data_IF_966700135636
#
_entry.id   IF_966700135636
#
_cell.length_a   1.000
_cell.length_b   1.000
_cell.length_c   1.000
_cell.angle_alpha   90.00
_cell.angle_beta   90.00
_cell.angle_gamma   90.00
#
_symmetry.space_group_name_H-M   'P 1'
#
loop_
_entity.id
_entity.type
_entity.pdbx_description
1 polymer ?
#
# COMPACT_ATOMS: atom_id res chain seq x y z
N UNK A 1 -1.48 -11.84 84.63
CA UNK A 1 -2.76 -11.94 82.93
C UNK A 1 -2.16 -11.09 81.99
N UNK A 2 -1.52 -11.49 81.22
CA UNK A 2 -0.33 -11.12 80.25
C UNK A 2 -0.97 -11.24 78.93
N UNK A 3 -1.45 -10.46 78.13
CA UNK A 3 -1.91 -10.59 77.10
C UNK A 3 -0.88 -9.71 75.67
N UNK A 4 -0.37 -10.47 75.07
CA UNK A 4 0.43 -10.55 74.25
C UNK A 4 -0.28 -10.24 72.99
N UNK A 5 0.20 -8.80 72.24
CA UNK A 5 -0.34 -8.44 70.94
C UNK A 5 0.16 -8.58 70.26
N UNK A 6 0.53 -9.31 68.85
CA UNK A 6 0.84 -9.66 68.21
C UNK A 6 0.67 -8.72 66.97
N UNK A 7 1.49 -7.79 66.81
CA UNK A 7 0.75 -7.02 65.80
C UNK A 7 1.46 -7.67 64.32
N UNK A 8 0.81 -8.04 63.70
CA UNK A 8 0.74 -8.50 62.11
C UNK A 8 1.29 -7.07 60.68
N UNK A 9 2.25 -7.37 60.74
CA UNK A 9 2.93 -6.46 59.42
C UNK A 9 2.03 -6.91 58.58
N UNK A 10 1.67 -6.53 57.71
CA UNK A 10 0.86 -6.35 56.10
C UNK A 10 1.86 -5.70 55.45
N UNK A 11 2.98 -6.92 54.73
CA UNK A 11 3.31 -6.15 53.56
C UNK A 11 2.89 -6.31 52.48
N UNK A 12 2.52 -5.32 52.13
CA UNK A 12 1.55 -4.56 50.59
C UNK A 12 2.57 -4.81 49.50
N UNK A 13 2.77 -6.05 48.81
CA UNK A 13 3.31 -5.83 47.47
C UNK A 13 2.67 -5.09 46.29
N UNK A 14 2.90 -3.74 46.48
CA UNK A 14 3.02 -3.00 45.36
C UNK A 14 3.58 -4.03 43.79
N UNK A 15 2.07 -4.19 43.31
CA UNK A 15 2.40 -5.01 41.94
C UNK A 15 2.27 -3.35 41.14
N UNK A 16 3.43 -2.87 40.37
CA UNK A 16 3.31 -1.85 39.44
C UNK A 16 2.91 -2.56 38.09
N UNK A 17 1.60 -1.94 37.31
CA UNK A 17 1.83 -2.57 36.16
C UNK A 17 2.57 -2.03 34.90
N UNK A 18 3.39 -3.19 34.31
CA UNK A 18 4.47 -2.89 33.30
C UNK A 18 3.39 -2.08 32.01
N UNK A 19 3.13 -1.06 31.72
CA UNK A 19 2.47 -0.65 30.52
C UNK A 19 3.34 -1.21 29.46
N UNK A 20 2.97 -1.89 28.44
CA UNK A 20 3.51 -1.91 27.34
C UNK A 20 2.58 -1.08 26.82
N UNK A 21 3.91 0.16 26.39
CA UNK A 21 3.43 0.56 25.14
C UNK A 21 3.24 0.11 24.23
N UNK A 22 1.88 -0.14 23.76
CA UNK A 22 1.83 -0.66 21.67
C UNK A 22 1.72 0.41 21.66
N UNK A 23 3.02 0.13 20.14
CA UNK A 23 3.44 1.00 19.34
C UNK A 23 2.02 0.63 18.48
N UNK A 24 1.23 2.34 18.64
CA UNK A 24 0.10 2.52 17.58
C UNK A 24 0.72 2.08 16.15
N UNK A 25 0.50 1.23 15.47
CA UNK A 25 0.64 0.94 14.06
C UNK A 25 0.94 2.25 13.26
N UNK A 26 2.25 2.44 13.08
CA UNK A 26 1.68 4.10 12.16
C UNK A 26 1.23 3.54 10.66
N UNK A 27 -0.26 4.01 10.63
CA UNK A 27 -1.11 3.65 9.48
C UNK A 27 -0.52 4.23 7.82
N UNK A 28 0.10 3.42 7.09
CA UNK A 28 0.75 4.34 5.85
C UNK A 28 -1.47 4.61 5.24
N UNK A 29 -0.99 5.70 4.81
CA UNK A 29 -2.36 5.86 3.97
C UNK A 29 -1.53 6.80 2.38
N UNK A 30 -2.14 6.03 1.16
CA UNK A 30 -1.83 6.02 -0.10
C UNK A 30 -3.33 6.51 -0.75
N UNK A 31 -3.23 7.96 -1.58
CA UNK A 31 -3.94 8.13 -2.64
C UNK A 31 -3.71 8.09 -3.91
N UNK A 32 -4.79 8.14 -5.05
CA UNK A 32 -4.39 8.82 -6.35
C UNK A 32 -4.46 10.21 -6.42
N UNK A 33 -3.53 10.94 -6.78
CA UNK A 33 -3.64 12.01 -6.89
C UNK A 33 -4.76 12.94 -8.54
N UNK A 34 -4.96 11.60 -8.89
CA UNK A 34 -5.51 11.95 -10.31
C UNK A 34 -6.52 10.51 -11.23
N UNK A 35 -7.30 10.75 -11.97
CA UNK A 35 -7.36 9.11 -12.45
C UNK A 35 -6.34 8.86 -13.55
N UNK A 36 -6.24 7.39 -13.29
CA UNK A 36 -5.37 6.54 -14.04
C UNK A 36 -5.00 7.21 -15.25
N UNK A 37 -3.81 7.81 -15.70
CA UNK A 37 -3.15 7.73 -17.15
C UNK A 37 -2.99 6.36 -18.16
N UNK A 38 -3.70 6.25 -18.74
CA UNK A 38 -3.72 5.49 -19.95
C UNK A 38 -2.65 6.30 -21.41
N UNK A 39 -1.42 5.42 -21.65
CA UNK A 39 -0.53 5.84 -22.86
C UNK A 39 -0.20 4.62 -23.71
N UNK A 40 -0.53 4.47 -25.04
CA UNK A 40 -0.19 3.78 -25.70
C UNK A 40 1.19 4.19 -26.23
N UNK A 41 1.87 3.67 -25.81
CA UNK A 41 3.87 3.21 -26.07
C UNK A 41 4.08 2.66 -27.67
N UNK A 42 3.42 1.46 -27.83
CA UNK A 42 3.60 0.98 -29.50
C UNK A 42 1.88 0.38 -29.94
N UNK A 43 2.44 -0.69 -30.87
CA UNK A 43 1.24 -1.62 -31.45
C UNK A 43 1.34 -2.62 -30.70
N UNK A 44 1.63 -2.98 -29.50
CA UNK A 44 1.19 -3.91 -28.23
C UNK A 44 1.52 -3.48 -26.91
N UNK A 45 1.72 -2.51 -26.73
CA UNK A 45 2.18 -2.26 -25.36
C UNK A 45 1.62 -0.85 -24.79
N UNK A 46 0.83 -0.96 -24.10
CA UNK A 46 0.35 0.12 -22.89
C UNK A 46 0.98 0.33 -21.43
N UNK A 47 1.08 1.57 -21.25
CA UNK A 47 1.49 2.02 -19.69
C UNK A 47 0.17 2.59 -18.98
N UNK A 48 -0.06 2.15 -18.27
CA UNK A 48 -1.20 2.57 -17.07
C UNK A 48 -0.06 3.35 -15.84
N UNK A 49 -0.51 5.05 -15.77
CA UNK A 49 0.35 5.47 -15.12
C UNK A 49 -0.73 5.94 -13.63
N UNK A 50 -0.23 5.70 -12.66
CA UNK A 50 -1.33 5.84 -11.11
C UNK A 50 -0.13 7.30 -10.41
N UNK A 51 -0.68 8.03 -10.50
CA UNK A 51 0.05 9.40 -9.74
C UNK A 51 -0.43 9.17 -7.87
N UNK A 52 0.62 8.98 -6.73
CA UNK A 52 0.22 8.46 -5.80
C UNK A 52 0.52 10.27 -5.24
N UNK A 53 -0.57 10.14 -3.96
CA UNK A 53 -0.30 11.27 -2.99
C UNK A 53 0.57 10.32 -1.84
N UNK A 54 1.62 10.82 -1.30
CA UNK A 54 2.04 10.21 -0.21
C UNK A 54 2.31 10.95 1.05
N UNK A 55 1.88 11.82 1.08
CA UNK A 55 1.97 12.48 2.44
C UNK A 55 1.94 12.11 3.40
N UNK A 56 1.47 11.09 3.59
CA UNK A 56 1.92 10.30 4.81
C UNK A 56 2.74 9.44 5.18
N UNK A 57 3.51 9.25 4.49
CA UNK A 57 5.23 8.15 3.92
C UNK A 57 6.34 9.16 4.15
N UNK A 58 6.15 10.07 4.96
CA UNK A 58 7.32 10.99 5.33
C UNK A 58 9.03 10.03 6.39
N UNK A 59 8.74 9.70 7.16
CA UNK A 59 9.77 9.62 7.70
C UNK A 59 10.55 8.21 7.03
N UNK A 60 9.49 7.19 7.40
CA UNK A 60 10.54 5.86 6.29
C UNK A 60 9.98 5.67 4.99
N UNK A 61 9.09 5.95 4.41
CA UNK A 61 8.67 5.54 3.01
C UNK A 61 7.69 4.16 3.38
N UNK A 62 6.86 4.37 2.11
CA UNK A 62 6.03 3.47 2.31
C UNK A 62 6.03 2.54 1.22
N UNK A 63 5.64 1.07 1.11
CA UNK A 63 5.61 0.26 0.03
C UNK A 63 4.01 -0.36 -0.18
N UNK A 64 3.31 -0.67 -1.46
CA UNK A 64 2.49 -1.46 -1.13
C UNK A 64 1.68 -1.91 -2.81
N UNK A 65 0.64 -2.14 -2.83
CA UNK A 65 -0.23 -2.37 -3.93
C UNK A 65 -1.33 -1.37 -4.77
N UNK A 66 -1.46 -1.54 -5.95
CA UNK A 66 -2.93 -1.13 -6.29
C UNK A 66 -3.31 -2.19 -7.57
N UNK A 67 -4.59 -2.39 -6.97
CA UNK A 67 -5.21 -3.52 -7.32
C UNK A 67 -6.00 -2.76 -8.59
N UNK A 68 -6.35 -3.19 -9.83
CA UNK A 68 -7.34 -2.30 -10.59
C UNK A 68 -8.13 -3.18 -11.62
N UNK A 69 -8.98 -2.53 -12.09
CA UNK A 69 -9.66 -3.41 -12.88
C UNK A 69 -9.30 -2.99 -14.50
N UNK A 70 -8.45 -2.93 -15.57
CA UNK A 70 -8.07 -2.91 -16.93
C UNK A 70 -9.44 -2.93 -17.77
N UNK A 71 -10.47 -2.36 -18.62
CA UNK A 71 -11.12 -2.87 -19.38
C UNK A 71 -10.62 -2.47 -21.13
N UNK A 72 -10.76 -3.17 -21.92
CA UNK A 72 -9.82 -3.05 -23.27
C UNK A 72 -10.98 -3.12 -24.63
N UNK A 73 -11.12 -2.62 -25.65
CA UNK A 73 -11.90 -2.72 -26.27
C UNK A 73 -11.13 -2.76 -28.12
N UNK A 74 -11.44 -4.40 -28.18
CA UNK A 74 -11.09 -4.49 -29.90
C UNK A 74 -11.61 -3.54 -30.99
N UNK A 75 -11.16 -3.46 -32.11
CA UNK A 75 -12.25 -2.87 -33.05
C UNK A 75 -13.45 -3.16 -33.70
N UNK A 76 -13.57 -4.70 -33.42
CA UNK A 76 -15.16 -4.94 -33.47
C UNK A 76 -16.22 -4.46 -32.61
N UNK A 77 -15.43 -4.02 -31.55
CA UNK A 77 -16.11 -3.55 -30.24
C UNK A 77 -16.62 -4.87 -29.33
N UNK A 78 -15.96 -5.47 -29.46
CA UNK A 78 -16.02 -6.42 -28.06
C UNK A 78 -15.07 -5.39 -26.52
N UNK A 79 -15.23 -6.02 -25.84
CA UNK A 79 -14.90 -5.37 -24.55
C UNK A 79 -14.46 -6.73 -23.85
N UNK A 80 -13.56 -6.89 -23.08
CA UNK A 80 -13.11 -7.38 -21.86
C UNK A 80 -12.32 -6.43 -20.92
N UNK A 81 -12.56 -7.32 -19.36
CA UNK A 81 -11.96 -6.44 -18.34
C UNK A 81 -11.20 -7.93 -17.56
N UNK A 82 -9.63 -7.05 -17.16
CA UNK A 82 -9.17 -7.90 -16.77
C UNK A 82 -8.57 -7.11 -15.76
N UNK A 83 -8.27 -7.66 -14.38
CA UNK A 83 -7.73 -7.89 -12.79
C UNK A 83 -6.16 -7.86 -12.62
N UNK A 84 -5.78 -6.49 -12.82
CA UNK A 84 -4.30 -6.54 -12.21
C UNK A 84 -3.85 -5.68 -11.29
N UNK A 85 -3.02 -6.31 -10.30
CA UNK A 85 -2.21 -5.66 -9.47
C UNK A 85 -0.48 -4.83 -9.62
N UNK A 86 -0.29 -3.83 -9.63
CA UNK A 86 0.73 -3.16 -9.74
C UNK A 86 1.49 -2.85 -8.22
N UNK A 87 3.09 -3.18 -8.45
CA UNK A 87 3.34 -2.62 -6.63
C UNK A 87 3.75 -1.30 -7.06
N UNK A 88 4.05 -0.70 -5.95
CA UNK A 88 4.53 0.71 -5.58
C UNK A 88 5.90 0.84 -4.63
N UNK A 89 7.12 1.61 -4.54
CA UNK A 89 7.42 1.79 -3.69
C UNK A 89 8.45 3.40 -3.30
N UNK A 90 7.99 4.02 -2.50
CA UNK A 90 8.25 5.25 -2.38
C UNK A 90 8.71 5.60 -1.09
N UNK A 91 9.74 6.36 -1.50
CA UNK A 91 11.30 6.50 -1.15
C UNK A 91 10.92 7.95 0.46
N UNK A 92 11.61 7.33 1.47
CA UNK A 92 11.54 8.43 2.94
C UNK A 92 11.59 9.99 2.36
N UNK A 93 10.50 11.00 2.63
CA UNK A 93 10.79 12.28 2.45
C UNK A 93 10.13 12.71 0.79
N UNK A 94 9.62 11.62 0.27
CA UNK A 94 8.68 12.16 -0.95
C UNK A 94 7.03 12.08 -0.75
N UNK A 95 6.94 13.22 -0.91
CA UNK A 95 5.04 13.84 -0.77
C UNK A 95 4.42 12.90 -1.92
N UNK A 96 4.73 12.91 -3.13
CA UNK A 96 3.80 12.38 -4.68
C UNK A 96 5.04 11.03 -5.22
N UNK A 97 4.55 10.37 -5.75
CA UNK A 97 4.98 8.98 -6.28
C UNK A 97 4.39 8.81 -7.39
N UNK A 98 5.25 8.22 -8.38
CA UNK A 98 4.35 7.82 -9.49
C UNK A 98 4.40 6.21 -9.94
N UNK A 99 3.30 5.19 -9.65
CA UNK A 99 3.49 3.80 -10.29
C UNK A 99 2.92 3.59 -11.83
N UNK A 100 3.99 2.92 -12.43
CA UNK A 100 3.78 2.61 -13.94
C UNK A 100 3.60 0.68 -13.87
N UNK A 101 2.46 0.59 -14.67
CA UNK A 101 1.91 -0.76 -15.08
C UNK A 101 2.26 -1.15 -16.67
N UNK A 102 3.15 -1.92 -16.91
CA UNK A 102 3.06 -2.00 -18.60
C UNK A 102 2.04 -3.46 -18.92
N UNK A 103 1.54 -3.12 -19.90
CA UNK A 103 0.53 -4.06 -20.30
C UNK A 103 1.12 -4.51 -21.67
N UNK A 104 1.38 -5.86 -22.04
CA UNK A 104 1.68 -6.73 -23.52
C UNK A 104 0.78 -6.90 -23.82
N UNK A 105 0.21 -6.69 -25.19
CA UNK A 105 -0.62 -7.70 -26.23
C UNK A 105 -0.27 -8.63 -26.35
N UNK A 106 -0.66 -10.04 -26.82
CA UNK A 106 0.13 -10.84 -27.80
C UNK A 106 -0.23 -10.03 -29.16
N UNK A 107 0.73 -11.02 -30.22
CA UNK A 107 1.13 -11.02 -31.23
C UNK A 107 -1.08 -10.96 -32.13
N UNK A 108 -1.47 -12.00 -31.79
CA UNK A 108 -2.65 -12.69 -32.63
C UNK A 108 -4.01 -10.91 -31.85
N UNK A 109 -3.21 -10.54 -30.74
CA UNK A 109 -4.14 -9.58 -30.18
C UNK A 109 -3.98 -8.19 -31.05
N UNK A 110 -2.75 -8.26 -30.72
CA UNK A 110 -1.98 -7.07 -31.48
C UNK A 110 -2.80 -6.75 -33.16
N UNK A 111 -2.94 -7.88 -33.91
CA UNK A 111 -3.40 -8.14 -35.46
C UNK A 111 -4.79 -6.56 -35.12
N UNK A 112 -5.33 -7.25 -34.13
CA UNK A 112 -6.72 -6.32 -33.81
C UNK A 112 -6.17 -4.85 -33.11
N UNK A 113 -6.86 -3.89 -33.89
CA UNK A 113 -6.12 -2.01 -33.22
C UNK A 113 -7.24 -2.36 -31.82
N UNK A 114 -6.81 -3.13 -30.71
CA UNK A 114 -7.04 -3.21 -29.24
C UNK A 114 -6.81 -1.42 -28.68
N UNK A 115 -7.50 -1.44 -27.60
CA UNK A 115 -7.35 -0.06 -26.64
C UNK A 115 -7.95 0.00 -25.29
N UNK A 116 -7.21 0.53 -24.70
CA UNK A 116 -7.71 0.33 -23.55
C UNK A 116 -8.77 1.66 -22.85
N UNK A 117 -9.96 1.01 -22.89
CA UNK A 117 -10.83 2.47 -22.64
C UNK A 117 -11.60 2.89 -21.25
N UNK A 118 -10.77 2.06 -20.68
CA UNK A 118 -11.34 2.27 -18.92
C UNK A 118 -10.39 1.52 -18.03
N UNK A 119 -9.77 1.78 -16.68
CA UNK A 119 -9.24 2.00 -15.68
C UNK A 119 -9.85 2.17 -14.35
N UNK A 120 -10.23 1.26 -13.50
CA UNK A 120 -11.25 1.17 -12.13
C UNK A 120 -9.97 1.06 -11.39
N UNK A 121 -9.49 1.71 -10.07
CA UNK A 121 -8.97 1.76 -8.91
C UNK A 121 -9.80 1.07 -7.92
N UNK A 122 -9.54 -0.01 -7.95
CA UNK A 122 -10.62 -1.23 -6.60
C UNK A 122 -9.68 -0.49 -5.39
N UNK A 123 -8.54 -0.95 -5.18
CA UNK A 123 -7.79 -1.13 -4.10
C UNK A 123 -6.28 -0.27 -3.96
N UNK A 124 -6.19 0.59 -2.95
CA UNK A 124 -4.85 0.95 -2.77
C UNK A 124 -4.31 0.59 -1.23
N UNK A 125 -3.54 -0.67 -1.34
CA UNK A 125 -2.95 -1.46 0.08
C UNK A 125 -1.49 -0.68 0.24
N UNK A 126 -0.97 -0.11 1.80
CA UNK A 126 0.17 0.19 1.57
C UNK A 126 1.01 -0.44 2.97
N UNK A 127 1.76 -0.30 3.22
CA UNK A 127 2.37 -1.06 4.28
C UNK A 127 3.96 0.18 4.70
N UNK A 128 3.66 0.52 6.05
CA UNK A 128 4.79 1.48 6.11
C UNK A 128 6.15 0.80 6.43
N UNK A 129 7.29 1.49 5.30
CA UNK A 129 8.98 0.47 5.86
C UNK A 129 9.29 0.92 7.13
N UNK A 130 8.49 -0.20 8.22
CA UNK A 130 9.67 0.20 9.26
C UNK A 130 11.45 -0.23 9.14
N UNK A 131 11.99 0.43 8.25
CA UNK A 131 13.55 0.32 8.56
C UNK A 131 13.92 0.30 9.85
N UNK A 132 13.60 0.72 11.17
CA UNK A 132 14.11 0.67 12.57
C UNK A 132 14.62 -0.81 13.03
N UNK A 133 14.41 -2.04 11.88
CA UNK A 133 14.51 -3.30 13.05
C UNK A 133 15.87 -3.62 12.60
N UNK A 134 16.88 -2.93 11.23
CA UNK A 134 18.61 -3.68 11.40
C UNK A 134 19.89 -2.68 11.57
N UNK A 135 19.02 -1.92 12.77
CA UNK A 135 20.22 -0.89 13.17
C UNK A 135 21.37 -1.44 14.34
N UNK A 136 21.02 -3.05 14.64
CA UNK A 136 20.99 -3.43 16.00
C UNK A 136 21.54 -5.02 15.62
N UNK A 137 23.15 -5.28 15.21
CA UNK A 137 23.87 -6.46 14.96
C UNK A 137 25.34 -5.76 15.02
#
# INVERSE_FOLDING_TARGET
MQRKNLSSLLLALAVLPLGSAMATPTTCSVSLTQDPLVMRVGKDEFRIAFGLDAASCHEGGCSGSIRYDATWQTDDGQQSTERKTVAFDIPAGAERSLSVDRHYFDTAEAQHTTQIVGVAVEQISCESSDRSSLASR
#
